data_IF_866162286871
#
_entry.id   IF_866162286871
#
_cell.length_a   1.000
_cell.length_b   1.000
_cell.length_c   1.000
_cell.angle_alpha   90.00
_cell.angle_beta   90.00
_cell.angle_gamma   90.00
#
_symmetry.space_group_name_H-M   'P 1'
#
loop_
_entity.id
_entity.type
_entity.pdbx_description
1 polymer ?
#
# COMPACT_ATOMS: atom_id res chain seq x y z
N UNK A 1 19.80 -3.31 -21.72
CA UNK A 1 18.86 -4.02 -20.55
C UNK A 1 19.33 -3.99 -19.55
N UNK A 2 20.22 -3.67 -18.72
CA UNK A 2 20.46 -3.44 -17.40
C UNK A 2 19.93 -2.31 -16.87
N UNK A 3 19.82 -0.98 -17.52
CA UNK A 3 19.30 0.26 -16.93
C UNK A 3 17.75 0.05 -17.52
N UNK A 4 16.86 -0.48 -18.11
CA UNK A 4 15.61 -1.02 -17.61
C UNK A 4 15.16 -1.65 -16.53
N UNK A 5 16.49 -2.84 -15.81
CA UNK A 5 16.53 -3.10 -15.00
C UNK A 5 16.65 -2.40 -13.68
N UNK A 6 17.33 -1.08 -13.56
CA UNK A 6 17.16 -0.32 -12.69
C UNK A 6 16.45 0.57 -12.45
N UNK A 7 15.73 0.87 -13.74
CA UNK A 7 14.74 2.13 -13.59
C UNK A 7 13.41 1.50 -12.85
N UNK A 8 13.01 -0.10 -13.24
CA UNK A 8 12.45 -0.46 -12.71
C UNK A 8 12.57 -0.88 -11.31
N UNK A 9 13.99 -1.15 -11.05
CA UNK A 9 14.24 -1.19 -9.62
C UNK A 9 13.58 -0.11 -8.83
N UNK A 10 14.80 0.92 -9.57
CA UNK A 10 14.26 2.56 -8.46
C UNK A 10 12.63 2.51 -8.42
N UNK A 11 12.19 2.58 -9.11
CA UNK A 11 10.54 3.00 -9.55
C UNK A 11 9.75 2.16 -8.35
N UNK A 12 10.35 0.59 -7.83
CA UNK A 12 9.85 -0.49 -7.16
C UNK A 12 10.50 0.51 -5.46
N UNK A 13 11.38 0.59 -5.35
CA UNK A 13 11.85 1.17 -4.32
C UNK A 13 10.83 2.27 -3.46
N UNK A 14 10.77 3.42 -4.55
CA UNK A 14 10.10 4.59 -4.46
C UNK A 14 8.65 3.97 -3.90
N UNK A 15 7.96 3.58 -4.59
CA UNK A 15 6.97 2.99 -4.48
C UNK A 15 6.47 2.17 -3.12
N UNK A 16 7.45 1.22 -3.27
CA UNK A 16 7.70 0.23 -1.67
C UNK A 16 7.53 1.62 -0.72
N UNK A 17 8.31 2.59 -0.46
CA UNK A 17 8.78 3.52 0.42
C UNK A 17 7.35 4.20 0.26
N UNK A 18 6.57 4.76 -0.69
CA UNK A 18 6.04 5.67 -0.37
C UNK A 18 4.51 4.72 -0.19
N UNK A 19 4.26 3.28 -0.33
CA UNK A 19 3.28 2.62 0.38
C UNK A 19 3.64 2.50 1.64
N UNK A 20 4.96 2.48 2.22
CA UNK A 20 4.94 1.91 3.69
C UNK A 20 5.08 3.62 4.34
N UNK A 21 5.53 4.44 3.93
CA UNK A 21 5.64 5.77 4.82
C UNK A 21 4.10 6.69 4.75
N UNK A 22 3.09 6.61 3.80
CA UNK A 22 1.99 7.45 3.11
C UNK A 22 0.85 6.71 3.78
N UNK A 23 0.25 7.06 4.94
CA UNK A 23 -0.87 6.64 5.73
C UNK A 23 -1.95 7.24 5.42
N UNK A 24 -1.90 8.28 5.13
CA UNK A 24 -3.48 9.36 4.55
C UNK A 24 -3.31 9.24 3.17
N UNK A 25 -2.50 10.16 2.10
CA UNK A 25 -2.82 9.88 1.03
C UNK A 25 -3.19 8.07 0.21
N UNK A 26 -1.78 7.69 -0.54
CA UNK A 26 -1.97 6.88 -1.38
C UNK A 26 -2.32 5.15 -0.57
N UNK A 27 -2.07 5.02 0.53
CA UNK A 27 -2.76 3.54 0.86
C UNK A 27 -3.49 3.66 1.49
N UNK A 28 -4.18 4.65 1.78
CA UNK A 28 -5.77 5.17 2.26
C UNK A 28 -6.62 4.96 0.93
N UNK A 29 -5.98 5.62 -0.34
CA UNK A 29 -6.73 5.93 -1.33
C UNK A 29 -6.59 4.18 -1.86
N UNK A 30 -5.53 3.81 -1.71
CA UNK A 30 -5.48 2.16 -2.66
C UNK A 30 -6.57 1.17 -2.06
N UNK A 31 -6.85 1.27 -0.85
CA UNK A 31 -7.50 0.88 0.13
C UNK A 31 -8.92 1.06 0.02
N UNK A 32 -9.42 2.01 -0.21
CA UNK A 32 -10.55 2.98 -0.58
C UNK A 32 -11.81 2.66 -1.28
N UNK A 33 -10.06 2.80 -2.53
CA UNK A 33 -10.81 2.15 -4.12
C UNK A 33 -10.35 0.95 -4.68
N UNK A 34 -9.42 0.10 -4.36
CA UNK A 34 -9.71 -1.32 -4.73
C UNK A 34 -9.67 -2.67 -3.75
N UNK A 35 -9.81 -1.91 -2.40
CA UNK A 35 -9.93 -3.23 -1.62
C UNK A 35 -10.98 -2.91 -0.76
N UNK A 36 -12.10 -2.03 -0.74
CA UNK A 36 -13.43 -2.02 0.09
C UNK A 36 -14.16 -2.17 -1.56
N UNK A 37 -14.91 -3.39 -0.82
CA UNK A 37 -16.36 -4.29 -2.03
C UNK A 37 -17.08 -3.49 -1.69
N UNK A 38 -17.72 -2.22 -0.73
CA UNK A 38 -18.65 -1.83 -0.34
C UNK A 38 -19.27 -0.37 -1.15
N UNK A 39 -17.99 0.08 -1.38
CA UNK A 39 -17.75 1.65 -2.29
C UNK A 39 -18.25 2.74 -0.72
N UNK A 40 -18.56 2.66 0.26
CA UNK A 40 -19.54 2.92 1.18
C UNK A 40 -18.51 3.74 1.81
N UNK A 41 -19.27 4.93 2.28
CA UNK A 41 -18.52 6.18 2.74
C UNK A 41 -17.89 6.23 4.50
N UNK A 42 -17.09 6.14 4.23
CA UNK A 42 -16.34 6.25 5.44
C UNK A 42 -17.11 7.21 7.02
N UNK A 43 -17.68 8.35 6.08
CA UNK A 43 -18.33 9.01 7.54
C UNK A 43 -19.62 8.21 7.81
N UNK A 44 -20.30 7.40 6.92
CA UNK A 44 -21.66 6.78 7.31
C UNK A 44 -21.26 5.75 8.13
N UNK A 45 -20.39 5.06 7.84
CA UNK A 45 -20.16 3.97 8.88
C UNK A 45 -19.70 4.59 10.63
N UNK A 46 -18.68 5.73 10.52
CA UNK A 46 -18.94 6.55 11.94
C UNK A 46 -20.33 6.65 12.20
N UNK A 47 -21.08 7.16 11.37
CA UNK A 47 -22.24 7.72 12.12
C UNK A 47 -23.21 6.30 12.82
N UNK A 48 -23.15 5.42 11.97
CA UNK A 48 -23.70 3.87 11.95
C UNK A 48 -23.36 3.52 13.56
N UNK A 49 -21.95 3.58 13.56
CA UNK A 49 -21.36 2.88 15.15
C UNK A 49 -21.27 3.60 16.03
N UNK A 50 -22.35 5.01 16.37
CA UNK A 50 -21.97 6.03 16.88
C UNK A 50 -23.06 5.32 17.40
N UNK A 51 -24.34 5.27 16.55
CA UNK A 51 -25.48 5.21 16.60
C UNK A 51 -26.06 3.95 17.32
N UNK A 52 -24.83 2.47 17.46
CA UNK A 52 -25.08 1.16 17.99
C UNK A 52 -25.60 0.31 17.13
N UNK A 53 -25.66 0.73 15.63
CA UNK A 53 -26.46 0.01 14.59
C UNK A 53 -25.50 -0.54 13.79
N UNK A 54 -26.07 -2.26 13.89
CA UNK A 54 -25.01 -3.01 13.67
C UNK A 54 -25.02 -3.19 11.70
N UNK A 55 -24.17 -2.86 11.14
CA UNK A 55 -24.24 -2.53 9.85
C UNK A 55 -23.13 -3.70 9.29
N UNK A 56 -23.65 -4.74 8.32
CA UNK A 56 -22.79 -5.31 7.36
C UNK A 56 -20.71 -4.91 6.92
N UNK A 57 -21.30 -3.44 6.27
CA UNK A 57 -19.86 -2.58 6.37
C UNK A 57 -18.94 -2.56 7.56
N UNK A 58 -19.33 -2.38 8.52
CA UNK A 58 -18.95 -2.10 9.82
C UNK A 58 -17.66 -3.19 9.97
N UNK A 59 -17.80 -4.11 9.77
CA UNK A 59 -17.55 -5.44 9.46
C UNK A 59 -15.87 -5.32 8.63
N UNK A 60 -15.96 -4.81 7.73
CA UNK A 60 -15.28 -4.24 6.54
C UNK A 60 -14.54 -3.49 6.84
N UNK A 61 -15.15 -2.59 7.56
CA UNK A 61 -14.51 -1.17 7.60
C UNK A 61 -13.41 -1.46 9.15
N UNK A 62 -13.81 -2.79 10.04
CA UNK A 62 -12.94 -3.02 11.08
C UNK A 62 -11.90 -3.91 10.61
N UNK A 63 -11.68 -4.43 9.29
CA UNK A 63 -10.98 -5.36 8.54
C UNK A 63 -9.79 -4.25 7.45
N UNK A 64 -10.47 -3.30 7.54
CA UNK A 64 -9.79 -1.57 6.66
C UNK A 64 -8.24 -1.36 7.17
N UNK A 65 -7.83 -1.52 8.83
CA UNK A 65 -6.80 -1.61 9.49
C UNK A 65 -5.93 -2.65 9.25
N UNK A 66 -6.44 -3.54 8.95
CA UNK A 66 -5.43 -5.04 8.53
C UNK A 66 -5.33 -5.09 6.97
N UNK A 67 -6.01 -4.34 5.83
CA UNK A 67 -5.69 -3.96 4.99
C UNK A 67 -4.57 -2.40 4.49
N UNK A 68 -4.53 -1.67 5.73
CA UNK A 68 -3.84 -0.98 5.57
C UNK A 68 -2.25 -1.22 6.40
N UNK A 69 -1.98 -2.35 7.64
CA UNK A 69 -1.19 -3.34 7.65
C UNK A 69 -0.29 -4.07 6.54
N UNK A 70 -1.53 -4.78 6.21
CA UNK A 70 -0.72 -5.66 5.07
C UNK A 70 -0.20 -4.80 3.61
N UNK A 71 -0.86 -3.90 3.47
CA UNK A 71 -0.14 -3.27 2.28
C UNK A 71 1.25 -2.30 2.49
N UNK A 72 1.35 -1.92 3.79
CA UNK A 72 2.49 -1.33 4.26
C UNK A 72 3.59 -2.31 4.43
N UNK A 73 3.18 -3.76 4.81
CA UNK A 73 4.04 -5.42 4.54
C UNK A 73 4.96 -5.22 3.30
N UNK A 74 3.70 -5.43 1.94
CA UNK A 74 3.90 -5.79 0.98
C UNK A 74 5.07 -4.20 0.52
N UNK A 75 4.71 -2.72 1.04
CA UNK A 75 5.15 -2.11 0.56
C UNK A 75 6.72 -1.99 0.58
N UNK A 76 7.27 -2.46 2.31
CA UNK A 76 8.53 -2.28 2.51
C UNK A 76 9.57 -3.84 1.70
N UNK A 77 8.45 -4.91 1.28
CA UNK A 77 9.06 -5.95 0.71
C UNK A 77 9.77 -5.51 -0.73
N UNK A 78 8.94 -4.60 -1.38
CA UNK A 78 8.30 -4.08 -2.78
C UNK A 78 10.10 -3.49 -2.51
N UNK A 79 10.14 -2.73 -1.41
CA UNK A 79 11.36 -1.53 -1.39
C UNK A 79 12.48 -2.52 -1.33
N UNK A 80 12.49 -3.00 -0.52
CA UNK A 80 14.13 -4.09 -0.50
C UNK A 80 13.78 -4.44 -1.45
N UNK A 81 12.99 -5.52 -2.62
CA UNK A 81 12.88 -6.13 -3.99
C UNK A 81 13.89 -5.15 -4.72
N UNK A 82 13.47 -3.99 -4.96
CA UNK A 82 14.16 -2.85 -5.82
C UNK A 82 15.12 -2.07 -5.62
N UNK A 83 15.67 -2.29 -3.79
CA UNK A 83 16.63 -1.72 -3.80
C UNK A 83 17.87 -3.43 -3.84
N UNK A 84 17.61 -4.40 -4.16
CA UNK A 84 18.66 -5.46 -4.33
C UNK A 84 18.58 -5.54 -5.94
N UNK A 85 18.11 -4.95 -6.65
CA UNK A 85 18.11 -4.92 -7.94
C UNK A 85 18.85 -3.35 -8.16
N UNK A 86 18.70 -2.51 -7.60
CA UNK A 86 19.86 -0.99 -7.88
C UNK A 86 21.06 -1.42 -7.46
N UNK A 87 21.38 -2.47 -6.22
CA UNK A 87 22.82 -2.48 -5.48
C UNK A 87 23.42 -3.80 -6.44
N UNK A 88 22.79 -4.65 -6.98
CA UNK A 88 23.45 -5.45 -7.87
C UNK A 88 23.22 -5.17 -9.64
N UNK A 89 22.44 -4.13 -9.79
CA UNK A 89 22.86 -3.64 -10.99
C UNK A 89 24.06 -2.25 -11.20
N UNK A 90 24.27 -1.99 -9.67
CA UNK A 90 25.45 -0.83 -10.10
C UNK A 90 26.42 -1.42 -9.43
N UNK A 91 26.60 -2.95 -9.25
CA UNK A 91 27.53 -3.09 -8.77
C UNK A 91 28.09 -3.95 -10.39
N UNK A 92 27.28 -4.62 -10.91
CA UNK A 92 27.30 -4.70 -12.07
C UNK A 92 27.65 -3.61 -13.48
N UNK A 93 27.25 -2.49 -13.08
CA UNK A 93 27.58 -1.38 -14.09
C UNK A 93 29.55 -0.93 -13.65
N UNK A 94 29.59 -1.09 -13.04
CA UNK A 94 30.78 -0.71 -12.41
C UNK A 94 31.81 -1.74 -12.44
N UNK A 95 31.77 -3.03 -13.09
CA UNK A 95 32.40 -3.99 -12.88
C UNK A 95 32.75 -4.67 -14.45
#
# INVERSE_FOLDING_TARGET
>A
MILIAMLLGGGATLAGLALLTDRRGLTGRIVDTYLNPMFSEPTLLRVFGRLGVEHPAMDAFRRRSKGLVLLRVWGGVLALIGLVFLTVGTALLLA
#
